data_IF_638222617845
#
_entry.id   IF_638222617845
#
_cell.length_a   1.000
_cell.length_b   1.000
_cell.length_c   1.000
_cell.angle_alpha   90.00
_cell.angle_beta   90.00
_cell.angle_gamma   90.00
#
_symmetry.space_group_name_H-M   'P 1'
#
loop_
_entity.id
_entity.type
_entity.pdbx_description
1 polymer ?
#
# COMPACT_ATOMS: atom_id res chain seq x y z
N UNK A 1 -1.89 -9.25 -24.09
CA UNK A 1 -0.64 -9.09 -23.63
C UNK A 1 -0.15 -8.87 -22.07
N UNK A 2 0.72 -9.30 -21.59
CA UNK A 2 0.60 -8.91 -20.23
C UNK A 2 0.66 -7.72 -19.45
N UNK A 3 0.68 -6.35 -20.44
CA UNK A 3 0.79 -5.12 -20.31
C UNK A 3 -0.62 -4.53 -19.58
N UNK A 4 -2.14 -5.67 -19.85
CA UNK A 4 -3.14 -5.35 -19.40
C UNK A 4 -3.04 -5.61 -18.05
N UNK A 5 -2.48 -6.73 -17.86
CA UNK A 5 -2.97 -7.39 -16.36
C UNK A 5 -2.93 -6.03 -15.55
N UNK A 6 -3.95 -6.27 -14.89
CA UNK A 6 -4.56 -5.04 -13.44
C UNK A 6 -3.97 -6.20 -12.34
N UNK A 7 -3.38 -5.11 -11.63
CA UNK A 7 -3.06 -5.37 -10.37
C UNK A 7 -4.42 -6.16 -9.29
N UNK A 8 -4.03 -6.69 -8.27
CA UNK A 8 -5.06 -7.57 -7.90
C UNK A 8 -4.41 -7.22 -5.91
N UNK A 9 -5.81 -7.70 -5.04
CA UNK A 9 -5.56 -7.39 -3.83
C UNK A 9 -3.96 -8.55 -3.76
N UNK A 10 -3.87 -9.58 -3.81
CA UNK A 10 -2.65 -10.37 -3.75
C UNK A 10 -1.85 -10.04 -4.08
N UNK A 11 -1.71 -9.33 -5.09
CA UNK A 11 -0.34 -8.50 -5.70
C UNK A 11 0.26 -7.88 -4.65
N UNK A 12 -0.30 -6.90 -3.85
CA UNK A 12 0.17 -6.75 -2.45
C UNK A 12 1.28 -7.30 -1.17
N UNK A 13 0.77 -8.95 -1.34
CA UNK A 13 1.40 -9.39 -0.55
C UNK A 13 3.08 -9.53 -0.86
N UNK A 14 3.70 -9.77 -2.00
CA UNK A 14 5.13 -10.00 -2.14
C UNK A 14 5.55 -8.81 -1.80
N UNK A 15 4.92 -7.33 -1.86
CA UNK A 15 5.79 -6.53 -1.14
C UNK A 15 5.55 -6.35 0.52
N UNK A 16 4.89 -6.33 1.08
CA UNK A 16 4.80 -7.19 2.34
C UNK A 16 5.71 -7.75 2.71
N UNK A 17 6.00 -8.90 2.23
CA UNK A 17 6.61 -9.79 2.76
C UNK A 17 7.96 -9.40 2.42
N UNK A 18 8.44 -8.74 1.55
CA UNK A 18 9.50 -8.24 1.61
C UNK A 18 9.94 -7.09 2.21
N UNK A 19 8.94 -6.02 2.08
CA UNK A 19 9.11 -4.98 3.91
C UNK A 19 9.38 -5.90 4.83
N UNK A 20 8.41 -7.04 5.19
CA UNK A 20 9.10 -7.89 6.64
C UNK A 20 10.33 -8.21 6.46
N UNK A 21 11.26 -9.21 5.53
CA UNK A 21 12.22 -9.09 5.62
C UNK A 21 13.14 -7.89 5.79
N UNK A 22 12.90 -6.92 5.37
CA UNK A 22 13.64 -5.58 5.11
C UNK A 22 13.92 -4.80 6.55
N UNK A 23 12.60 -5.25 7.26
CA UNK A 23 12.75 -4.70 8.34
C UNK A 23 13.31 -5.22 9.22
N UNK A 24 13.35 -6.67 9.30
CA UNK A 24 13.96 -7.83 10.17
C UNK A 24 15.69 -7.13 9.90
N UNK A 25 16.00 -7.06 8.64
CA UNK A 25 17.35 -6.67 8.80
C UNK A 25 17.54 -5.42 9.13
N UNK A 26 16.56 -3.88 9.10
CA UNK A 26 16.93 -3.15 9.78
C UNK A 26 17.08 -3.07 11.56
N UNK A 27 16.22 -3.56 11.88
CA UNK A 27 16.22 -4.37 13.19
C UNK A 27 17.65 -4.72 13.81
N UNK A 28 18.54 -5.83 13.10
CA UNK A 28 19.60 -6.23 13.32
C UNK A 28 20.62 -5.09 12.75
N UNK A 29 20.55 -4.32 12.08
CA UNK A 29 21.12 -3.28 11.69
C UNK A 29 21.35 -2.45 13.21
N UNK A 30 20.32 -1.78 13.31
CA UNK A 30 20.28 -1.21 14.45
C UNK A 30 21.05 -1.91 15.82
N UNK A 31 20.74 -3.16 16.43
CA UNK A 31 21.24 -4.44 17.14
C UNK A 31 22.75 -4.18 17.33
N UNK A 32 23.55 -3.69 15.90
CA UNK A 32 24.74 -4.18 15.86
C UNK A 32 25.34 -2.47 15.83
N UNK A 33 24.55 -1.20 15.82
CA UNK A 33 24.98 -0.51 15.94
C UNK A 33 26.03 0.22 14.66
N UNK A 34 24.94 -0.47 13.25
CA UNK A 34 25.95 -0.21 12.09
C UNK A 34 25.88 1.36 11.90
N UNK A 35 26.17 1.97 11.11
CA UNK A 35 26.33 2.89 10.77
C UNK A 35 24.69 3.83 10.48
N UNK A 36 24.14 5.04 11.21
CA UNK A 36 22.65 5.63 10.87
C UNK A 36 22.48 5.94 9.52
N UNK A 37 23.52 6.52 8.44
CA UNK A 37 23.25 6.78 7.06
C UNK A 37 22.52 5.68 6.02
N UNK A 38 23.57 4.12 6.69
CA UNK A 38 22.87 3.19 6.26
C UNK A 38 21.67 2.64 6.11
N UNK A 39 21.31 2.69 7.47
CA UNK A 39 19.91 2.36 8.51
C UNK A 39 18.70 3.40 7.61
N UNK A 40 19.04 4.46 7.54
CA UNK A 40 18.20 5.57 6.77
C UNK A 40 17.69 4.97 5.43
N UNK A 41 19.05 4.50 4.90
CA UNK A 41 18.78 3.97 3.50
C UNK A 41 18.05 3.35 3.48
N UNK A 42 17.89 2.14 4.18
CA UNK A 42 16.99 1.03 3.91
C UNK A 42 15.64 1.15 4.59
N UNK A 43 15.66 1.88 5.50
CA UNK A 43 14.35 2.51 5.84
C UNK A 43 13.74 3.15 4.79
N UNK A 44 14.09 3.96 4.01
CA UNK A 44 13.15 4.12 2.84
C UNK A 44 13.10 3.37 2.08
N UNK A 45 13.95 2.65 1.98
CA UNK A 45 13.43 1.10 0.62
C UNK A 45 12.36 0.63 1.26
N UNK A 46 12.46 0.30 2.69
CA UNK A 46 11.08 -0.70 3.33
C UNK A 46 9.77 0.57 2.77
N UNK A 47 9.58 1.78 2.87
CA UNK A 47 8.85 3.04 2.75
C UNK A 47 8.35 2.89 1.24
N UNK A 48 9.50 2.86 0.34
CA UNK A 48 9.03 2.68 -1.20
C UNK A 48 8.20 1.21 -1.46
N UNK A 49 9.02 -0.16 -0.57
CA UNK A 49 7.73 -0.82 -0.69
C UNK A 49 6.58 -1.08 -0.13
N UNK A 50 6.07 -0.08 1.02
CA UNK A 50 4.82 -0.24 1.53
C UNK A 50 4.42 0.55 0.90
N UNK A 51 4.90 1.84 -0.29
CA UNK A 51 4.06 2.73 -0.84
C UNK A 51 3.21 1.90 -2.21
N UNK A 52 4.49 1.37 -2.83
CA UNK A 52 3.90 0.34 -3.98
C UNK A 52 2.54 -0.96 -3.56
N UNK A 53 2.83 -1.23 -2.19
CA UNK A 53 1.58 -2.13 -1.72
C UNK A 53 0.17 -1.16 -1.66
N UNK A 54 0.60 -0.32 -1.42
CA UNK A 54 -0.96 1.05 -0.97
C UNK A 54 -1.57 1.16 -1.83
N UNK A 55 -0.37 1.55 -2.97
CA UNK A 55 -1.18 2.04 -4.31
C UNK A 55 -1.96 0.65 -4.88
N UNK A 56 -0.94 -0.26 -5.29
CA UNK A 56 -1.76 -2.23 -5.60
C UNK A 56 -3.39 -1.75 -4.86
N UNK A 57 -3.33 -1.87 -3.68
CA UNK A 57 -4.71 -1.86 -2.72
C UNK A 57 -5.59 -0.58 -3.29
N UNK A 58 -5.11 0.54 -3.24
CA UNK A 58 -6.24 2.01 -3.89
C UNK A 58 -6.76 1.40 -5.24
N UNK A 59 -5.65 1.31 -6.49
CA UNK A 59 -6.03 0.65 -7.54
C UNK A 59 -7.02 -0.60 -7.49
N UNK A 60 -6.90 -1.83 -6.68
CA UNK A 60 -7.94 -2.55 -6.38
C UNK A 60 -9.01 -2.53 -6.09
N UNK A 61 -9.16 -1.19 -4.71
CA UNK A 61 -10.11 -1.04 -4.44
C UNK A 61 -10.86 0.09 -5.15
N UNK A 62 -10.28 0.58 -6.30
CA UNK A 62 -11.18 1.43 -7.09
C UNK A 62 -11.50 0.66 -8.40
N UNK A 63 -11.06 -0.20 -8.68
CA UNK A 63 -11.15 -1.10 -9.78
C UNK A 63 -12.72 -1.84 -9.59
N UNK A 64 -12.58 -2.33 -7.99
CA UNK A 64 -13.58 -3.62 -8.14
C UNK A 64 -14.66 -3.04 -6.88
N UNK A 65 -13.95 -2.60 -5.64
CA UNK A 65 -15.44 -2.46 -4.67
C UNK A 65 -15.63 -1.44 -5.06
N UNK A 66 -15.04 -0.23 -5.53
CA UNK A 66 -15.84 1.04 -5.69
C UNK A 66 -16.59 1.48 -6.94
N UNK A 67 -15.76 0.75 -8.15
CA UNK A 67 -16.89 0.38 -9.00
C UNK A 67 -18.46 -0.58 -8.82
N UNK A 68 -18.35 -1.37 -7.84
CA UNK A 68 -19.36 -1.87 -7.71
C UNK A 68 -20.22 -1.47 -7.24
N UNK A 69 -20.09 -0.12 -5.73
CA UNK A 69 -20.95 0.22 -5.20
C UNK A 69 -21.41 1.31 -5.79
N UNK A 70 -20.42 1.99 -7.29
CA UNK A 70 -21.03 3.24 -8.03
C UNK A 70 -22.40 2.43 -8.95
N UNK A 71 -22.22 1.12 -9.19
CA UNK A 71 -23.08 0.52 -10.13
C UNK A 71 -24.39 0.17 -9.21
N UNK A 72 -24.27 0.21 -7.83
CA UNK A 72 -25.93 -0.77 -7.47
C UNK A 72 -26.27 1.17 -7.05
N UNK A 73 -27.63 1.24 -6.72
CA UNK A 73 -28.40 2.14 -6.71
C UNK A 73 -28.68 2.61 -5.32
N UNK A 74 -27.79 2.29 -4.83
CA UNK A 74 -27.97 2.94 -2.76
C UNK A 74 -26.79 4.05 -2.91
N UNK A 75 -27.44 5.28 -2.99
CA UNK A 75 -26.80 6.36 -2.56
C UNK A 75 -26.25 6.44 -1.23
N UNK A 76 -26.20 5.86 -0.54
CA UNK A 76 -25.72 5.31 1.08
C UNK A 76 -24.39 5.06 1.26
N UNK A 77 -24.24 4.12 0.12
CA UNK A 77 -23.17 3.36 -0.08
C UNK A 77 -22.20 3.66 -0.69
N UNK A 78 -22.65 5.05 -1.59
CA UNK A 78 -21.63 5.63 -2.57
C UNK A 78 -20.65 6.56 -1.67
N UNK A 79 -21.54 7.17 -0.79
CA UNK A 79 -21.34 8.56 -0.21
C UNK A 79 -20.20 7.84 0.79
N UNK A 80 -20.52 6.56 1.71
CA UNK A 80 -19.51 5.79 2.84
C UNK A 80 -18.13 5.41 1.81
N UNK A 81 -18.29 4.92 0.53
CA UNK A 81 -17.16 4.45 0.04
C UNK A 81 -16.15 5.85 -0.86
N UNK A 82 -16.77 6.55 -1.02
CA UNK A 82 -16.01 8.36 -0.92
C UNK A 82 -15.74 8.58 0.17
N UNK A 83 -16.27 8.66 1.05
CA UNK A 83 -15.51 9.51 2.67
C UNK A 83 -14.37 8.41 3.15
N UNK A 84 -14.89 7.12 2.73
CA UNK A 84 -13.97 6.21 3.16
C UNK A 84 -12.00 6.68 2.05
N UNK A 85 -12.20 6.93 0.96
CA UNK A 85 -10.95 6.91 0.13
C UNK A 85 -10.55 8.65 0.32
N UNK A 86 -11.63 9.60 0.79
CA UNK A 86 -10.95 10.58 0.90
C UNK A 86 -10.11 10.92 2.43
N UNK A 87 -10.82 9.60 3.29
CA UNK A 87 -10.06 9.44 4.81
C UNK A 87 -8.91 8.98 4.79
N UNK A 88 -8.39 8.02 3.72
CA UNK A 88 -7.15 7.40 3.63
C UNK A 88 -6.07 8.24 2.48
N UNK A 89 -7.02 9.09 1.80
CA UNK A 89 -6.03 9.73 0.75
C UNK A 89 -5.43 10.83 1.97
N UNK A 90 -6.28 11.55 2.84
CA UNK A 90 -5.86 12.25 3.63
C UNK A 90 -4.88 11.93 5.07
N UNK A 91 -4.80 10.55 5.18
CA UNK A 91 -3.61 9.70 6.05
C UNK A 91 -2.73 9.66 5.43
N UNK A 92 -2.52 9.62 4.00
CA UNK A 92 -1.34 9.02 3.48
C UNK A 92 -0.77 10.26 3.11
N UNK A 93 -1.16 11.91 3.19
CA UNK A 93 -0.58 12.79 3.00
C UNK A 93 -0.29 13.60 4.35
N UNK A 94 0.05 13.04 4.97
CA UNK A 94 0.46 13.40 6.37
C UNK A 94 1.94 13.57 6.16
#
# INVERSE_FOLDING_TARGET
MALDKKPQKKDSILNFRKAKSHIEKIISMVEQDRYCMDIMQQNLAVIGLLKSAHLILLENHLRHCFSNAIKSENLSRKEEMIEEILKVTKLANK
#
